data_IF_023455034499
#
_entry.id   IF_023455034499
#
_cell.length_a   1.000
_cell.length_b   1.000
_cell.length_c   1.000
_cell.angle_alpha   90.00
_cell.angle_beta   90.00
_cell.angle_gamma   90.00
#
_symmetry.space_group_name_H-M   'P 1'
#
loop_
_entity.id
_entity.type
_entity.pdbx_description
1 polymer ?
#
# COMPACT_ATOMS: atom_id res chain seq x y z
N UNK A 1 -20.98 8.03 -16.61
CA UNK A 1 -19.35 7.31 -16.59
C UNK A 1 -18.59 7.10 -16.03
N UNK A 2 -17.90 5.84 -15.58
CA UNK A 2 -16.75 5.64 -14.75
C UNK A 2 -15.73 6.50 -14.12
N UNK A 3 -14.98 6.63 -13.46
CA UNK A 3 -13.46 7.45 -13.59
C UNK A 3 -12.63 6.56 -14.24
N UNK A 4 -12.48 5.19 -14.80
CA UNK A 4 -12.08 4.85 -15.98
C UNK A 4 -12.46 5.26 -16.90
N UNK A 5 -13.57 5.11 -17.37
CA UNK A 5 -14.12 5.95 -18.78
C UNK A 5 -13.68 7.09 -19.06
N UNK A 6 -13.73 7.95 -17.79
CA UNK A 6 -13.26 9.54 -18.49
C UNK A 6 -11.97 9.56 -18.92
N UNK A 7 -11.31 8.95 -18.41
CA UNK A 7 -9.47 8.58 -17.89
C UNK A 7 -9.04 7.88 -19.82
N UNK A 8 -9.95 6.72 -20.09
CA UNK A 8 -9.50 5.66 -21.27
C UNK A 8 -10.55 6.30 -22.08
N UNK A 9 -11.81 6.62 -21.91
CA UNK A 9 -12.88 7.09 -23.02
C UNK A 9 -13.64 6.32 -23.53
N UNK A 10 -13.17 4.81 -23.24
CA UNK A 10 -13.85 3.43 -22.98
C UNK A 10 -14.66 2.97 -21.76
N UNK A 11 -15.64 2.19 -22.19
CA UNK A 11 -16.40 1.23 -21.06
C UNK A 11 -15.33 0.45 -20.57
N UNK A 12 -14.93 0.04 -19.69
CA UNK A 12 -14.53 -1.27 -19.38
C UNK A 12 -15.34 -2.48 -18.78
N UNK A 13 -14.95 -3.53 -20.15
CA UNK A 13 -15.42 -4.70 -20.02
C UNK A 13 -14.49 -6.10 -19.66
N UNK A 14 -13.82 -6.22 -20.34
CA UNK A 14 -13.14 -7.15 -20.11
C UNK A 14 -11.45 -6.82 -19.90
N UNK A 15 -10.94 -8.05 -19.20
CA UNK A 15 -9.13 -7.92 -19.57
C UNK A 15 -8.80 -8.04 -20.89
N UNK A 16 -9.41 -8.85 -21.93
CA UNK A 16 -9.01 -8.55 -22.94
C UNK A 16 -9.25 -7.67 -23.78
N UNK A 17 -10.33 -6.99 -23.67
CA UNK A 17 -11.05 -5.89 -24.28
C UNK A 17 -9.94 -4.21 -23.70
N UNK A 18 -9.61 -4.55 -22.29
CA UNK A 18 -8.56 -3.32 -22.43
C UNK A 18 -7.81 -3.16 -22.54
N UNK A 19 -6.73 -4.77 -22.78
CA UNK A 19 -5.29 -4.68 -22.86
C UNK A 19 -5.20 -4.92 -24.54
N UNK A 20 -6.53 -5.08 -25.70
CA UNK A 20 -6.41 -5.00 -26.43
C UNK A 20 -6.54 -2.95 -26.78
N UNK A 21 -6.97 -2.16 -26.17
CA UNK A 21 -7.35 -0.70 -26.65
C UNK A 21 -6.21 -0.24 -25.36
N UNK A 22 -4.80 -0.31 -25.13
CA UNK A 22 -4.43 -0.23 -24.73
C UNK A 22 -2.92 -0.17 -25.47
N UNK A 23 -1.98 0.48 -25.33
CA UNK A 23 -0.95 0.46 -25.69
C UNK A 23 0.22 1.16 -24.31
N UNK A 24 1.13 0.33 -24.48
CA UNK A 24 2.39 0.20 -23.25
C UNK A 24 3.71 0.93 -24.00
N UNK A 25 4.16 1.93 -23.91
CA UNK A 25 5.93 2.21 -23.97
C UNK A 25 6.56 2.80 -22.99
N UNK A 26 7.42 1.93 -22.75
CA UNK A 26 8.32 1.71 -21.24
C UNK A 26 7.01 2.40 -19.95
N UNK A 27 6.87 3.61 -19.58
CA UNK A 27 6.63 4.00 -18.36
C UNK A 27 4.94 4.28 -18.27
N UNK A 28 5.16 4.79 -20.25
CA UNK A 28 3.74 6.11 -20.88
C UNK A 28 2.92 4.70 -21.48
N UNK A 29 1.45 5.21 -20.64
CA UNK A 29 0.47 4.18 -20.85
C UNK A 29 -0.78 4.89 -22.26
N UNK A 30 -0.69 3.96 -23.41
CA UNK A 30 -1.93 5.18 -24.41
C UNK A 30 -3.03 4.52 -24.65
N UNK A 31 -3.98 5.60 -24.51
CA UNK A 31 -5.01 5.06 -24.78
C UNK A 31 -5.53 5.22 -26.26
N UNK A 32 -5.77 3.87 -27.21
CA UNK A 32 -5.94 3.91 -28.58
C UNK A 32 -7.13 4.17 -28.91
N UNK A 33 -7.87 4.57 -27.71
CA UNK A 33 -9.88 4.75 -28.30
C UNK A 33 -9.22 6.06 -28.24
N UNK A 34 -8.72 6.87 -27.05
CA UNK A 34 -9.53 8.24 -27.42
C UNK A 34 -7.82 9.39 -27.81
N UNK A 35 -6.40 8.52 -28.01
CA UNK A 35 -5.22 8.90 -28.22
C UNK A 35 -4.88 9.50 -26.67
N UNK A 36 -5.17 9.69 -25.78
CA UNK A 36 -4.37 10.24 -24.83
C UNK A 36 -3.17 9.32 -24.16
N UNK A 37 -2.19 9.94 -23.40
CA UNK A 37 -1.28 9.61 -22.97
C UNK A 37 -1.15 9.85 -21.76
N UNK A 38 -0.70 8.33 -20.63
CA UNK A 38 -0.28 8.83 -19.35
C UNK A 38 0.69 7.99 -18.72
N UNK A 39 1.16 8.91 -17.54
CA UNK A 39 2.77 8.23 -17.50
C UNK A 39 1.64 7.15 -16.41
N UNK A 40 2.09 5.71 -16.50
CA UNK A 40 1.87 4.88 -15.40
C UNK A 40 2.81 4.73 -14.35
N UNK A 41 4.27 4.98 -14.67
CA UNK A 41 5.06 5.08 -13.60
C UNK A 41 5.48 3.38 -14.14
N UNK A 42 6.95 2.93 -13.18
CA UNK A 42 7.56 2.18 -12.91
C UNK A 42 6.86 0.91 -11.43
N UNK A 43 6.10 0.02 -11.80
CA UNK A 43 5.97 -0.95 -10.47
C UNK A 43 7.00 -1.79 -9.77
N UNK A 44 7.37 -1.84 -8.72
CA UNK A 44 8.19 -2.54 -8.22
C UNK A 44 7.48 -3.21 -6.70
N UNK A 45 7.47 -4.87 -6.73
CA UNK A 45 6.98 -5.74 -5.95
C UNK A 45 8.24 -5.91 -4.92
N UNK A 46 8.86 -5.27 -3.73
CA UNK A 46 9.72 -5.52 -3.09
C UNK A 46 9.48 -5.94 -1.33
N UNK A 47 10.32 -6.77 -0.97
CA UNK A 47 10.76 -7.08 0.09
C UNK A 47 11.05 -6.38 1.03
N UNK A 48 10.38 -6.16 2.79
CA UNK A 48 10.83 -5.41 3.46
C UNK A 48 12.50 -5.51 3.85
N UNK A 49 13.04 -6.35 3.28
CA UNK A 49 14.93 -6.84 3.59
C UNK A 49 15.08 -6.27 2.31
N UNK A 50 14.92 -6.58 1.01
CA UNK A 50 15.50 -5.82 -0.05
C UNK A 50 15.06 -4.60 0.05
N UNK A 51 14.33 -3.57 0.58
CA UNK A 51 14.15 -2.04 0.61
C UNK A 51 15.27 -1.14 1.56
N UNK A 52 15.67 -2.73 2.67
CA UNK A 52 16.58 -2.30 3.69
C UNK A 52 18.22 -2.38 2.72
N UNK A 53 18.39 -3.42 2.09
CA UNK A 53 19.56 -3.71 1.51
C UNK A 53 19.87 -1.85 0.75
N UNK A 54 18.92 -1.54 0.57
CA UNK A 54 19.38 -0.75 -0.81
C UNK A 54 19.29 0.76 -0.05
N UNK A 55 18.49 0.94 1.12
CA UNK A 55 18.61 2.29 1.86
C UNK A 55 18.96 2.26 3.33
N UNK A 56 20.04 3.04 3.50
CA UNK A 56 20.50 3.03 5.15
C UNK A 56 19.99 4.27 5.89
N UNK A 57 19.08 3.94 6.77
CA UNK A 57 18.71 4.90 7.70
C UNK A 57 19.49 5.67 8.12
N UNK A 58 20.68 5.15 8.54
CA UNK A 58 21.78 6.03 8.96
C UNK A 58 22.73 6.53 7.82
N UNK A 59 22.19 6.97 7.04
CA UNK A 59 22.36 8.72 6.16
C UNK A 59 21.90 10.15 6.76
N UNK A 60 23.16 9.85 7.64
CA UNK A 60 22.51 11.36 8.30
C UNK A 60 22.72 12.31 7.69
N UNK A 61 21.43 12.31 7.38
CA UNK A 61 20.73 14.36 6.72
C UNK A 61 20.68 15.21 7.55
N UNK A 62 21.54 16.29 7.53
CA UNK A 62 21.33 17.51 8.88
C UNK A 62 20.18 17.37 9.23
N UNK A 63 19.00 17.44 9.19
CA UNK A 63 17.77 17.71 9.54
C UNK A 63 17.34 16.15 9.90
N UNK A 64 16.83 16.13 11.42
CA UNK A 64 15.59 15.31 11.99
C UNK A 64 14.34 15.10 11.17
N UNK A 65 13.44 14.02 11.15
CA UNK A 65 12.68 13.33 10.79
C UNK A 65 11.35 14.45 11.87
N UNK A 66 10.06 14.58 11.04
CA UNK A 66 9.09 14.98 11.55
C UNK A 66 7.76 14.45 11.32
N UNK A 67 7.11 14.15 12.32
CA UNK A 67 5.18 13.51 12.13
C UNK A 67 4.38 14.45 12.57
N UNK A 68 3.53 15.20 11.77
CA UNK A 68 2.28 15.42 12.07
C UNK A 68 1.02 14.99 11.73
N UNK A 69 -0.36 15.44 11.96
CA UNK A 69 -1.34 15.27 11.73
C UNK A 69 -1.87 16.36 10.50
N UNK A 70 -2.69 15.29 8.95
CA UNK A 70 -2.82 16.49 8.24
C UNK A 70 -4.42 16.45 8.12
N UNK A 71 -5.60 17.08 8.10
CA UNK A 71 -6.66 16.36 7.56
C UNK A 71 -7.01 17.08 6.59
N UNK A 72 -7.42 16.17 5.86
CA UNK A 72 -7.44 16.28 4.37
C UNK A 72 -8.24 15.41 3.10
N UNK A 73 -8.65 15.98 2.32
CA UNK A 73 -9.28 14.61 0.98
C UNK A 73 -7.57 14.06 0.69
N UNK A 74 -7.73 12.81 0.35
CA UNK A 74 -6.38 12.72 -0.34
C UNK A 74 -6.37 12.65 -1.23
N UNK A 75 -7.39 13.14 -1.96
CA UNK A 75 -7.20 13.65 -3.85
C UNK A 75 -6.65 14.93 -3.90
N UNK A 76 -7.50 15.70 -2.88
CA UNK A 76 -6.62 16.84 -2.67
C UNK A 76 -5.24 17.05 -2.80
N UNK A 77 -4.85 15.92 -1.44
CA UNK A 77 -3.25 16.31 -1.84
C UNK A 77 -2.81 15.39 -2.81
N UNK A 78 -3.25 14.56 -4.03
CA UNK A 78 -2.76 14.34 -4.72
C UNK A 78 -2.59 15.47 -6.03
N UNK A 79 -3.37 15.94 -6.02
CA UNK A 79 -3.87 17.49 -7.14
C UNK A 79 -2.74 18.18 -6.77
N UNK A 80 -2.91 18.90 -5.09
CA UNK A 80 -1.58 19.87 -5.08
C UNK A 80 0.33 19.44 -5.61
N UNK A 81 0.50 20.10 -6.57
CA UNK A 81 1.27 20.40 -7.47
C UNK A 81 2.38 20.35 -6.37
N UNK A 82 2.40 20.75 -5.20
CA UNK A 82 3.44 21.00 -4.22
C UNK A 82 3.47 19.86 -3.53
N UNK A 83 3.04 18.78 -3.97
CA UNK A 83 3.58 17.34 -3.37
C UNK A 83 4.03 16.76 -4.87
N UNK A 84 4.03 17.40 -5.87
CA UNK A 84 4.91 16.70 -6.98
C UNK A 84 6.41 15.80 -6.03
N UNK A 85 6.44 14.40 -6.85
CA UNK A 85 7.63 13.89 -6.22
C UNK A 85 6.84 13.03 -4.94
N UNK A 86 6.27 13.54 -4.40
CA UNK A 86 5.91 13.05 -2.58
C UNK A 86 5.93 11.68 -2.71
N UNK A 87 6.29 10.87 -1.59
CA UNK A 87 5.01 9.50 -1.65
C UNK A 87 4.05 9.00 -0.91
N UNK A 88 2.84 8.48 -1.28
CA UNK A 88 1.82 8.43 -0.67
C UNK A 88 1.75 6.69 -0.51
N UNK A 89 1.71 6.21 1.27
CA UNK A 89 1.34 4.98 1.60
C UNK A 89 -0.24 4.89 1.28
N UNK A 90 -0.80 3.85 0.33
CA UNK A 90 -1.89 3.17 -0.01
C UNK A 90 -2.37 1.99 0.28
N UNK A 91 -3.38 2.34 1.48
CA UNK A 91 -4.23 1.15 2.03
C UNK A 91 -4.69 0.16 0.41
N UNK A 92 -3.96 -0.92 0.70
CA UNK A 92 -3.95 -1.90 -0.54
C UNK A 92 -4.29 -3.42 -0.09
N UNK A 93 -4.82 -4.40 -0.93
CA UNK A 93 -4.28 -5.88 -0.54
C UNK A 93 -3.35 -5.98 -0.74
N UNK A 94 -2.99 -7.34 -0.60
CA UNK A 94 -1.89 -8.02 -1.33
C UNK A 94 -1.58 -8.70 -1.91
N UNK A 95 -2.51 -8.64 -2.85
CA UNK A 95 -2.48 -8.44 -4.58
C UNK A 95 -2.17 -6.69 -5.36
N UNK A 96 -1.99 -6.02 -4.62
CA UNK A 96 -1.89 -4.43 -4.99
C UNK A 96 -3.10 -3.75 -5.84
N UNK A 97 -4.30 -4.45 -5.20
CA UNK A 97 -5.74 -3.84 -5.93
C UNK A 97 -6.43 -3.53 -4.42
N UNK A 98 -7.58 -2.80 -4.76
CA UNK A 98 -8.34 -1.83 -4.17
C UNK A 98 -9.74 -2.40 -3.73
N UNK A 99 -10.42 -4.06 -4.30
CA UNK A 99 -11.14 -4.32 -4.31
C UNK A 99 -12.00 -4.39 -3.02
N UNK A 100 -13.46 -3.92 -3.64
CA UNK A 100 -14.18 -4.01 -2.31
C UNK A 100 -14.63 -4.78 -1.18
N UNK A 101 -14.41 -6.22 -1.63
CA UNK A 101 -14.74 -7.31 -0.96
C UNK A 101 -13.85 -9.05 -1.54
N UNK A 102 -13.42 -9.73 -0.98
CA UNK A 102 -13.09 -10.72 -1.74
C UNK A 102 -13.59 -11.63 -2.45
N UNK A 103 -14.78 -10.96 -2.92
CA UNK A 103 -15.61 -11.79 -3.94
C UNK A 103 -15.59 -11.12 -5.18
N UNK A 104 -14.53 -10.17 -5.36
CA UNK A 104 -14.49 -9.22 -6.61
C UNK A 104 -13.20 -9.39 -6.98
N UNK A 105 -13.02 -10.14 -8.15
CA UNK A 105 -11.80 -10.42 -8.66
C UNK A 105 -11.27 -9.21 -10.13
N UNK A 106 -10.22 -9.31 -10.01
CA UNK A 106 -9.19 -8.24 -11.36
C UNK A 106 -9.89 -8.30 -12.25
N UNK A 107 -11.12 -9.47 -12.89
CA UNK A 107 -12.03 -8.82 -13.72
C UNK A 107 -12.93 -8.32 -14.17
N UNK A 108 -13.44 -8.15 -12.65
CA UNK A 108 -14.55 -7.08 -12.59
C UNK A 108 -14.27 -5.89 -12.50
N UNK A 109 -12.98 -5.50 -12.95
CA UNK A 109 -12.32 -4.04 -13.20
C UNK A 109 -12.03 -3.35 -12.24
N UNK A 110 -11.60 -2.23 -12.61
CA UNK A 110 -11.30 -0.96 -11.47
C UNK A 110 -12.32 0.41 -11.63
N UNK A 111 -12.87 0.42 -12.60
CA UNK A 111 -14.12 1.33 -12.67
C UNK A 111 -15.26 1.49 -11.14
N UNK A 112 -14.93 0.23 -10.99
CA UNK A 112 -16.01 0.26 -9.31
C UNK A 112 -15.12 0.82 -8.16
N UNK A 113 -14.12 1.22 -8.15
CA UNK A 113 -13.31 1.68 -7.28
C UNK A 113 -14.26 3.47 -6.70
N UNK A 114 -14.90 3.62 -7.73
CA UNK A 114 -15.80 4.80 -7.62
C UNK A 114 -16.68 5.06 -6.25
N UNK A 115 -17.25 3.43 -6.36
CA UNK A 115 -18.06 3.00 -5.17
C UNK A 115 -17.87 3.10 -3.81
N UNK A 116 -16.42 2.72 -3.81
CA UNK A 116 -15.51 2.76 -2.46
C UNK A 116 -14.83 4.16 -1.69
N UNK A 117 -14.91 4.36 -0.73
CA UNK A 117 -15.35 5.72 -0.34
C UNK A 117 -13.91 5.43 1.07
N UNK A 118 -13.28 4.29 1.01
CA UNK A 118 -11.79 4.44 1.41
C UNK A 118 -10.70 4.87 0.93
N UNK A 119 -10.21 5.33 1.76
CA UNK A 119 -8.42 6.40 1.26
C UNK A 119 -8.15 4.94 0.27
N UNK A 120 -8.17 3.84 0.04
CA UNK A 120 -7.38 3.28 -0.67
C UNK A 120 -7.45 3.31 -2.12
N UNK A 121 -9.21 2.99 -2.65
CA UNK A 121 -9.40 3.53 -4.04
C UNK A 121 -9.45 4.90 -4.61
N UNK A 122 -9.08 5.80 -3.77
CA UNK A 122 -9.26 7.24 -3.71
C UNK A 122 -7.32 7.39 -4.05
N UNK A 123 -7.00 6.98 -3.34
CA UNK A 123 -5.62 6.90 -3.78
C UNK A 123 -4.99 6.53 -5.35
N UNK A 124 -5.91 4.74 -5.58
CA UNK A 124 -5.64 4.20 -6.88
C UNK A 124 -6.10 5.60 -7.67
N UNK A 125 -7.11 5.13 -7.83
CA UNK A 125 -8.39 6.37 -8.73
C UNK A 125 -7.04 7.58 -8.84
N UNK A 126 -6.52 8.48 -7.71
CA UNK A 126 -5.78 9.48 -7.89
C UNK A 126 -4.27 9.42 -9.22
N UNK A 127 -3.81 8.44 -9.42
CA UNK A 127 -2.88 8.08 -10.39
C UNK A 127 -3.68 6.62 -11.25
N UNK A 128 -4.61 7.26 -11.78
CA UNK A 128 -5.32 5.78 -12.63
C UNK A 128 -4.50 5.15 -14.10
N UNK A 129 -3.29 5.79 -14.28
CA UNK A 129 -2.61 5.00 -15.03
C UNK A 129 -1.84 3.97 -14.55
N UNK A 130 -1.56 4.28 -13.72
CA UNK A 130 -0.78 3.28 -12.49
C UNK A 130 -1.47 2.41 -12.14
N UNK A 131 -2.85 2.44 -11.51
CA UNK A 131 -3.84 1.72 -11.28
C UNK A 131 -4.17 0.32 -12.04
N UNK A 132 -4.66 1.06 -13.59
CA UNK A 132 -4.80 0.04 -14.69
C UNK A 132 -3.74 -0.57 -15.15
N UNK A 133 -2.59 -0.16 -14.72
CA UNK A 133 -1.07 -0.86 -15.20
C UNK A 133 -1.52 -2.11 -14.12
N UNK A 134 -1.38 -1.53 -12.96
CA UNK A 134 -1.44 -3.12 -11.92
C UNK A 134 -2.51 -4.04 -12.05
N UNK A 135 -3.88 -3.83 -12.71
CA UNK A 135 -4.87 -5.16 -13.25
C UNK A 135 -4.42 -5.88 -14.58
N UNK A 136 -4.41 -4.72 -14.96
CA UNK A 136 -4.75 -5.31 -16.40
C UNK A 136 -3.30 -5.60 -17.58
N UNK A 137 -1.82 -4.60 -16.67
CA UNK A 137 -0.69 -4.97 -17.84
C UNK A 137 0.80 -5.47 -16.89
N UNK A 138 0.67 -5.60 -15.44
CA UNK A 138 1.25 -6.19 -15.03
C UNK A 138 1.74 -7.29 -15.37
N UNK A 139 3.36 -7.72 -15.48
CA UNK A 139 3.66 -9.14 -16.24
C UNK A 139 3.61 -9.97 -14.52
N UNK A 140 3.00 -11.35 -14.27
CA UNK A 140 2.77 -12.23 -13.63
C UNK A 140 3.48 -13.67 -14.38
N UNK A 141 4.70 -14.05 -13.77
CA UNK A 141 5.16 -15.09 -14.71
C UNK A 141 4.90 -14.99 -16.27
N UNK A 142 4.23 -15.57 -16.89
CA UNK A 142 3.74 -15.77 -18.39
C UNK A 142 2.57 -15.03 -18.87
N UNK A 143 2.04 -14.55 -17.52
CA UNK A 143 0.52 -13.83 -17.49
C UNK A 143 0.83 -12.43 -17.89
N UNK A 144 0.30 -11.72 -18.37
CA UNK A 144 -0.23 -10.12 -18.78
C UNK A 144 -1.59 -9.85 -18.19
N UNK A 145 -1.05 -8.77 -16.77
CA UNK A 145 -2.38 -8.28 -16.22
C UNK A 145 -2.67 -9.48 -15.45
N UNK A 146 -3.47 -9.31 -13.41
CA UNK A 146 -4.25 -9.62 -12.66
C UNK A 146 -5.01 -10.64 -13.26
N UNK A 147 -5.75 -11.70 -12.86
CA UNK A 147 -6.63 -12.73 -12.89
C UNK A 147 -6.78 -13.26 -11.78
N UNK A 148 -8.12 -13.87 -11.31
CA UNK A 148 -8.68 -14.70 -9.88
C UNK A 148 -7.62 -15.98 -10.06
N UNK A 149 -7.47 -16.36 -10.77
CA UNK A 149 -6.68 -17.47 -10.94
C UNK A 149 -5.02 -17.46 -10.79
N UNK A 150 -4.40 -16.20 -10.73
CA UNK A 150 -3.00 -15.60 -10.80
C UNK A 150 -2.66 -14.22 -10.29
N UNK A 151 -2.51 -14.09 -9.43
CA UNK A 151 -2.29 -12.47 -8.77
C UNK A 151 -0.97 -12.48 -8.18
N UNK A 152 -0.64 -11.00 -7.81
CA UNK A 152 0.61 -10.50 -7.11
C UNK A 152 0.09 -11.07 -5.52
N UNK A 153 1.12 -11.39 -5.05
CA UNK A 153 0.63 -12.20 -3.45
C UNK A 153 2.08 -11.48 -2.59
N UNK A 154 2.03 -10.29 -2.09
CA UNK A 154 2.63 -9.49 -0.96
C UNK A 154 3.38 -10.34 0.03
N UNK A 155 2.64 -11.50 0.30
CA UNK A 155 3.12 -12.64 1.67
C UNK A 155 3.34 -13.73 0.93
N UNK A 156 3.98 -14.20 -0.62
CA UNK A 156 4.06 -15.42 -0.35
C UNK A 156 5.33 -16.11 -0.23
N UNK A 157 6.86 -14.77 0.11
CA UNK A 157 7.34 -15.56 0.82
C UNK A 157 7.59 -15.44 2.52
N UNK A 158 6.20 -14.94 3.13
CA UNK A 158 6.05 -15.32 4.70
C UNK A 158 5.55 -16.49 4.82
N UNK A 159 4.53 -16.75 3.68
CA UNK A 159 3.88 -18.05 3.78
C UNK A 159 4.87 -19.44 3.65
N UNK A 160 5.57 -19.05 2.53
CA UNK A 160 6.51 -19.90 2.67
C UNK A 160 7.32 -20.40 3.61
N UNK A 161 8.42 -19.40 4.60
CA UNK A 161 8.41 -19.29 5.59
C UNK A 161 7.81 -20.00 6.69
N UNK A 162 6.53 -19.36 6.83
CA UNK A 162 5.73 -20.37 7.86
C UNK A 162 5.67 -21.48 7.58
N UNK A 163 5.32 -22.01 6.13
CA UNK A 163 4.99 -23.48 5.70
C UNK A 163 6.23 -24.78 6.29
N UNK A 164 7.35 -23.65 6.76
CA UNK A 164 8.61 -24.72 6.78
C UNK A 164 8.51 -25.35 8.22
N UNK A 165 8.03 -24.25 9.37
CA UNK A 165 7.81 -24.42 10.46
C UNK A 165 6.92 -25.44 10.90
N UNK A 166 5.51 -25.26 10.28
CA UNK A 166 4.28 -25.48 10.16
C UNK A 166 3.24 -25.89 8.85
N UNK A 167 2.55 -27.10 8.80
CA UNK A 167 1.45 -26.97 8.08
C UNK A 167 0.61 -26.07 8.12
N UNK A 168 0.94 -24.61 7.75
CA UNK A 168 0.03 -23.54 8.09
C UNK A 168 -0.66 -23.16 6.44
N UNK A 169 -2.10 -22.87 6.44
CA UNK A 169 -2.51 -22.69 5.45
C UNK A 169 -3.34 -21.61 5.85
N UNK A 170 -3.45 -20.87 4.90
CA UNK A 170 -4.66 -19.76 4.81
C UNK A 170 -5.58 -19.77 3.19
N UNK A 171 -6.60 -19.42 3.28
CA UNK A 171 -7.83 -19.25 1.91
C UNK A 171 -6.90 -18.08 1.54
N UNK A 172 -6.34 -17.41 0.55
CA UNK A 172 -5.98 -16.69 -0.68
C UNK A 172 -7.14 -16.37 -1.14
N UNK A 173 -8.03 -15.21 -1.45
CA UNK A 173 -8.74 -15.18 -2.00
C UNK A 173 -8.73 -13.47 -2.50
N UNK A 174 -8.28 -13.02 -3.78
CA UNK A 174 -8.50 -11.68 -3.75
C UNK A 174 -7.45 -10.69 -3.11
N UNK A 175 -6.28 -10.85 -3.15
CA UNK A 175 -5.52 -10.23 -2.15
C UNK A 175 -6.03 -10.40 -0.08
N UNK A 176 -6.84 -10.62 -0.08
CA UNK A 176 -7.47 -11.50 1.41
C UNK A 176 -6.99 -12.55 1.96
N UNK A 177 -6.02 -12.08 2.84
CA UNK A 177 -5.62 -13.94 3.47
C UNK A 177 -6.69 -13.99 4.53
N UNK A 178 -7.34 -15.40 4.76
CA UNK A 178 -8.36 -15.70 5.23
C UNK A 178 -7.74 -16.82 6.06
N UNK A 179 -7.17 -17.24 7.19
CA UNK A 179 -6.59 -18.34 8.04
C UNK A 179 -8.16 -18.36 8.84
N UNK A 180 -8.41 -20.15 9.01
CA UNK A 180 -9.51 -20.47 9.74
C UNK A 180 -9.04 -20.19 11.35
N UNK A 181 -9.61 -20.80 12.52
CA UNK A 181 -9.33 -20.51 13.14
C UNK A 181 -8.02 -21.13 13.95
N UNK A 182 -8.14 -22.20 13.70
CA UNK A 182 -6.85 -23.51 13.43
C UNK A 182 -5.55 -22.63 13.52
N UNK A 183 -5.45 -22.59 12.22
CA UNK A 183 -4.47 -21.79 11.29
C UNK A 183 -4.36 -20.63 11.77
N UNK A 184 -4.83 -19.42 12.14
CA UNK A 184 -4.81 -18.31 12.94
C UNK A 184 -4.10 -18.53 14.24
N UNK A 185 -4.65 -19.68 15.24
CA UNK A 185 -4.21 -19.32 16.46
C UNK A 185 -2.51 -20.03 16.49
N UNK A 186 -2.25 -20.98 15.38
CA UNK A 186 -1.07 -21.54 15.06
C UNK A 186 -0.13 -20.64 14.51
N UNK A 187 -0.22 -19.35 13.85
CA UNK A 187 -0.04 -18.58 13.47
C UNK A 187 0.90 -17.56 14.86
N UNK A 188 -0.46 -17.33 15.40
CA UNK A 188 -0.19 -16.45 16.45
C UNK A 188 0.59 -16.99 17.38
N UNK A 189 0.61 -18.46 17.82
CA UNK A 189 1.19 -18.93 18.94
C UNK A 189 2.68 -18.85 18.48
N UNK A 190 3.16 -19.56 17.17
CA UNK A 190 4.67 -19.95 16.99
C UNK A 190 5.05 -17.99 16.87
N UNK A 191 4.32 -17.11 16.37
CA UNK A 191 4.71 -15.47 16.50
C UNK A 191 4.80 -15.51 17.82
N UNK A 192 4.54 -15.44 18.78
CA UNK A 192 4.86 -15.66 19.79
C UNK A 192 5.83 -16.06 20.81
N UNK A 193 6.34 -17.03 19.94
CA UNK A 193 7.08 -17.81 20.45
C UNK A 193 8.67 -17.15 19.80
N UNK A 194 8.34 -16.87 18.75
CA UNK A 194 9.37 -16.24 18.02
C UNK A 194 10.38 -15.24 19.07
N UNK A 195 11.79 -15.01 18.74
CA UNK A 195 12.88 -14.07 19.60
C UNK A 195 12.71 -12.53 18.27
N UNK A 196 12.66 -11.70 18.79
CA UNK A 196 12.91 -10.25 17.88
C UNK A 196 14.03 -10.59 16.45
N UNK A 197 15.33 -11.43 16.83
CA UNK A 197 15.72 -11.66 15.56
C UNK A 197 14.81 -12.73 14.47
N UNK A 198 13.91 -13.93 15.10
CA UNK A 198 13.63 -14.24 14.26
C UNK A 198 11.93 -13.40 13.17
N UNK A 199 11.46 -12.60 14.41
CA UNK A 199 10.94 -12.02 14.17
C UNK A 199 10.95 -10.30 13.07
N UNK A 200 12.09 -10.13 13.25
CA UNK A 200 13.04 -9.60 12.48
C UNK A 200 12.89 -10.30 10.89
N UNK A 201 13.34 -10.86 10.65
CA UNK A 201 13.71 -11.61 9.86
C UNK A 201 12.10 -12.23 9.21
N UNK A 202 10.82 -12.48 9.51
CA UNK A 202 10.01 -12.81 9.33
C UNK A 202 9.43 -11.04 8.40
N UNK A 203 9.67 -9.97 9.54
CA UNK A 203 8.75 -8.70 8.98
C UNK A 203 9.64 -8.68 7.66
N UNK A 204 11.30 -8.69 7.55
CA UNK A 204 11.81 -8.95 6.02
C UNK A 204 11.04 -9.64 5.31
N UNK A 205 10.44 -10.59 5.16
CA UNK A 205 9.95 -11.00 4.09
C UNK A 205 8.54 -10.60 3.55
N UNK A 206 8.02 -10.02 4.08
CA UNK A 206 6.42 -9.13 3.59
C UNK A 206 6.65 -8.33 2.56
N UNK A 207 6.36 -8.19 1.42
CA UNK A 207 6.08 -7.36 0.39
C UNK A 207 4.94 -6.27 0.31
N UNK A 208 6.03 -4.75 -0.52
CA UNK A 208 4.92 -4.04 -0.83
C UNK A 208 5.00 -4.05 -2.59
N UNK A 209 4.31 -3.24 -3.10
CA UNK A 209 3.76 -2.27 -3.91
C UNK A 209 4.27 -1.43 -3.89
N UNK A 210 5.51 -0.75 -4.71
CA UNK A 210 5.61 0.94 -5.23
C UNK A 210 5.61 1.05 -6.49
N UNK A 211 4.54 1.84 -7.06
CA UNK A 211 4.14 2.59 -7.99
C UNK A 211 5.24 3.77 -8.00
N UNK A 212 6.60 3.68 -8.49
CA UNK A 212 6.86 5.23 -8.56
C UNK A 212 6.98 5.66 -9.76
N UNK A 213 6.73 7.07 -9.39
CA UNK A 213 6.70 8.13 -10.21
C UNK A 213 5.20 8.06 -11.25
N UNK A 214 4.49 7.86 -10.48
CA UNK A 214 2.91 7.52 -11.42
C UNK A 214 2.12 8.93 -11.51
N UNK A 215 1.34 9.52 -12.42
CA UNK A 215 1.14 10.42 -13.29
C UNK A 215 -0.43 10.60 -11.62
N UNK A 216 -0.37 11.74 -11.70
CA UNK A 216 -1.68 12.17 -10.88
C UNK A 216 -2.79 12.59 -12.09
N UNK A 217 -3.70 11.94 -12.35
CA UNK A 217 -4.69 11.59 -13.63
C UNK A 217 -6.20 12.65 -12.96
N UNK A 218 -6.51 13.31 -12.12
CA UNK A 218 -7.08 14.31 -11.69
C UNK A 218 -7.06 15.71 -11.66
N UNK A 219 -8.17 16.15 -11.93
CA UNK A 219 -8.27 17.34 -12.30
C UNK A 219 -7.05 18.23 -13.45
N UNK A 220 -6.94 16.99 -14.32
CA UNK A 220 -6.10 17.96 -15.93
C UNK A 220 -4.53 17.79 -15.07
N UNK A 221 -4.50 17.33 -13.80
CA UNK A 221 -2.73 17.31 -13.49
C UNK A 221 -1.38 16.73 -14.15
N UNK A 222 -0.57 16.97 -14.44
CA UNK A 222 0.56 16.71 -14.70
C UNK A 222 1.42 16.26 -13.92
N UNK A 223 1.77 16.38 -12.48
CA UNK A 223 2.97 16.29 -11.77
C UNK A 223 2.82 14.75 -11.60
N UNK A 224 3.99 13.94 -11.27
CA UNK A 224 3.99 12.32 -10.82
C UNK A 224 3.87 12.88 -9.47
N UNK A 225 3.48 11.69 -8.63
CA UNK A 225 3.79 11.05 -6.82
C UNK A 225 4.21 9.61 -7.53
N UNK A 226 4.86 9.01 -5.75
CA UNK A 226 5.03 7.74 -5.67
C UNK A 226 4.07 7.03 -5.03
N UNK A 227 3.62 5.92 -4.94
CA UNK A 227 2.84 5.43 -4.65
C UNK A 227 2.90 3.82 -3.56
N UNK A 228 3.18 3.76 -1.89
CA UNK A 228 3.38 2.48 -1.88
C UNK A 228 2.38 1.87 -1.32
N UNK A 229 1.82 0.92 -2.26
CA UNK A 229 0.54 0.22 -1.57
C UNK A 229 0.94 -1.01 -0.55
N UNK A 230 0.54 -0.78 0.22
CA UNK A 230 0.45 -1.66 1.82
C UNK A 230 -0.53 -2.34 1.64
N UNK A 231 -0.28 -3.86 2.50
CA UNK A 231 -1.54 -4.66 2.78
C UNK A 231 -1.35 -4.58 4.89
N UNK A 232 -2.63 -4.64 5.07
CA UNK A 232 -2.66 -4.95 6.77
C UNK A 232 -3.79 -6.43 6.24
N UNK A 233 -4.11 -6.87 7.79
CA UNK A 233 -4.45 -8.22 7.95
C UNK A 233 -5.60 -7.64 7.69
N UNK A 234 -6.53 -8.71 7.14
CA UNK A 234 -8.67 -8.51 6.84
C UNK A 234 -9.24 -8.83 7.94
N UNK A 235 -8.49 -8.55 9.24
CA UNK A 235 -9.28 -8.56 10.94
C UNK A 235 -10.44 -8.60 10.42
N UNK A 236 -11.74 -7.81 10.07
CA UNK A 236 -12.78 -7.79 10.19
C UNK A 236 -13.23 -8.51 8.87
N UNK A 237 -12.81 -9.49 8.01
CA UNK A 237 -13.46 -10.24 7.48
C UNK A 237 -13.26 -11.74 7.97
N UNK A 238 -12.89 -11.93 9.28
CA UNK A 238 -12.15 -12.76 9.93
C UNK A 238 -13.18 -13.38 10.84
N UNK A 239 -13.50 -15.06 11.02
CA UNK A 239 -15.08 -15.27 12.18
C UNK A 239 -14.18 -14.73 13.79
N UNK A 240 -13.10 -14.88 13.80
CA UNK A 240 -12.50 -14.67 15.05
C UNK A 240 -12.40 -13.79 15.79
N UNK A 241 -12.19 -13.02 16.92
CA UNK A 241 -12.44 -11.97 17.77
C UNK A 241 -11.25 -11.43 17.02
N UNK A 242 -11.05 -10.00 16.82
CA UNK A 242 -9.71 -9.21 16.55
C UNK A 242 -8.31 -9.64 17.69
N UNK A 243 -8.77 -9.60 18.94
CA UNK A 243 -7.54 -10.15 19.81
C UNK A 243 -6.73 -11.41 18.92
N UNK A 244 -7.68 -12.34 19.01
CA UNK A 244 -6.44 -13.11 18.30
C UNK A 244 -5.70 -13.15 17.03
N UNK A 245 -5.71 -12.35 16.38
CA UNK A 245 -5.05 -11.59 15.33
C UNK A 245 -4.17 -11.07 15.73
N UNK A 246 -3.61 -10.08 17.11
CA UNK A 246 -2.69 -9.36 17.53
C UNK A 246 -1.10 -9.08 16.90
N UNK A 247 -0.69 -10.37 16.97
CA UNK A 247 0.22 -11.13 17.07
C UNK A 247 0.60 -10.88 15.45
N UNK A 248 0.12 -11.51 14.32
CA UNK A 248 0.00 -11.90 12.93
C UNK A 248 -0.12 -10.36 12.40
N UNK A 249 -1.56 -9.65 12.90
CA UNK A 249 -1.80 -8.39 12.91
C UNK A 249 -0.46 -7.07 12.83
N UNK A 250 0.34 -7.18 14.24
CA UNK A 250 1.08 -6.11 14.18
C UNK A 250 2.29 -6.58 13.52
N UNK A 251 2.86 -7.96 13.03
CA UNK A 251 3.49 -8.31 12.65
C UNK A 251 3.87 -7.65 11.11
N UNK A 252 2.48 -7.83 10.31
CA UNK A 252 2.19 -7.02 8.75
C UNK A 252 2.49 -5.64 8.99
N UNK A 253 1.78 -5.11 10.33
CA UNK A 253 1.50 -3.43 10.36
C UNK A 253 3.24 -3.19 10.02
N UNK A 254 4.14 -3.77 11.03
CA UNK A 254 5.42 -3.35 11.62
C UNK A 254 6.18 -3.46 10.24
N UNK A 255 5.72 -3.99 9.29
CA UNK A 255 6.67 -4.41 7.95
C UNK A 255 6.65 -3.36 7.06
N UNK A 256 4.86 -3.16 6.67
CA UNK A 256 4.35 -2.16 5.92
C UNK A 256 4.86 -0.49 5.87
N UNK A 257 4.58 -0.39 7.39
CA UNK A 257 5.36 1.33 8.09
C UNK A 257 6.76 0.80 7.40
N UNK A 258 7.64 -0.23 8.10
CA UNK A 258 9.08 -0.01 7.93
C UNK A 258 9.35 0.03 6.55
N UNK A 259 8.79 -0.63 5.92
CA UNK A 259 9.14 -0.96 3.99
C UNK A 259 8.59 0.76 3.36
N UNK A 260 7.43 1.07 3.95
CA UNK A 260 6.90 2.42 3.51
C UNK A 260 8.45 3.73 3.63
N UNK A 261 8.99 3.47 5.31
CA UNK A 261 9.75 4.75 5.27
C UNK A 261 11.55 4.27 4.53
N UNK A 262 11.08 3.07 4.24
CA UNK A 262 12.89 2.53 3.45
C UNK A 262 12.65 2.77 1.77
N UNK A 263 10.99 3.30 1.46
CA UNK A 263 10.90 3.58 0.33
C UNK A 263 10.88 5.29 0.02
N UNK A 264 10.48 5.93 1.67
CA UNK A 264 10.16 7.42 1.31
C UNK A 264 11.55 7.96 1.32
N UNK A 265 12.67 6.88 1.91
CA UNK A 265 14.16 7.46 1.77
C UNK A 265 14.56 7.16 0.48
N UNK A 266 14.47 6.46 0.00
CA UNK A 266 14.74 6.11 -1.75
C UNK A 266 14.22 7.04 -2.67
N UNK A 267 12.70 7.37 -2.11
CA UNK A 267 11.86 8.37 -3.45
C UNK A 267 12.77 9.59 -3.52
N UNK A 268 13.16 9.94 -1.71
CA UNK A 268 13.66 11.25 -1.67
C UNK A 268 15.35 11.28 -2.51
N UNK A 269 16.09 10.24 -2.25
CA UNK A 269 17.35 10.20 -3.09
C UNK A 269 16.86 10.37 -4.42
N UNK A 270 15.60 9.55 -4.70
CA UNK A 270 15.46 9.92 -6.50
C UNK A 270 14.89 11.00 -6.91
N UNK A 271 14.15 12.07 -6.39
CA UNK A 271 13.20 12.74 -6.43
C UNK A 271 13.26 13.98 -5.76
N UNK A 272 14.17 14.31 -4.92
CA UNK A 272 14.57 15.23 -3.76
C UNK A 272 13.49 15.53 -3.23
N UNK A 273 12.43 14.98 -2.56
CA UNK A 273 11.18 15.00 -2.39
C UNK A 273 11.31 14.55 -0.94
N UNK A 274 11.21 14.46 0.02
CA UNK A 274 11.11 13.94 1.51
C UNK A 274 9.84 13.74 2.23
N UNK A 275 8.81 14.29 1.37
CA UNK A 275 7.42 14.39 2.14
C UNK A 275 6.92 12.71 1.70
N UNK A 276 6.16 12.48 3.31
CA UNK A 276 5.87 11.09 3.06
C UNK A 276 4.58 11.37 3.51
N UNK A 277 3.42 10.84 2.94
CA UNK A 277 2.08 10.89 3.22
C UNK A 277 1.66 9.53 4.14
N UNK A 278 1.01 9.31 4.92
CA UNK A 278 0.67 8.11 5.88
C UNK A 278 -0.70 7.85 5.95
N UNK A 279 -1.31 6.55 6.42
CA UNK A 279 -2.87 6.55 6.42
C UNK A 279 -2.57 5.68 7.24
N UNK A 280 -3.74 5.51 8.87
CA UNK A 280 -4.08 4.47 9.58
C UNK A 280 -4.39 2.95 8.82
N UNK A 281 -3.01 2.19 8.35
CA UNK A 281 -2.94 0.89 7.33
C UNK A 281 -4.36 0.31 7.92
N UNK A 282 -4.87 -0.07 7.62
CA UNK A 282 -6.23 -1.11 8.12
C UNK A 282 -7.03 -1.28 8.90
N UNK A 283 -7.11 0.27 9.48
CA UNK A 283 -8.02 0.56 10.92
C UNK A 283 -9.55 1.04 10.17
N UNK A 284 -9.97 0.74 9.04
CA UNK A 284 -10.90 1.17 8.15
C UNK A 284 -12.13 0.01 8.18
N UNK A 285 -11.94 -0.87 6.40
CA UNK A 285 -12.21 -1.84 6.57
C UNK A 285 -11.89 -3.04 6.84
N UNK A 286 -10.90 -2.68 7.00
CA UNK A 286 -9.80 -4.03 7.64
C UNK A 286 -9.93 -4.58 8.81
N UNK A 287 -10.45 -3.31 10.03
CA UNK A 287 -10.90 -3.62 10.92
C UNK A 287 -9.67 -3.83 12.15
N UNK A 288 -8.91 -3.31 11.71
CA UNK A 288 -7.32 -3.53 12.65
C UNK A 288 -7.50 -2.87 13.94
N UNK A 289 -7.20 -3.02 14.98
CA UNK A 289 -6.79 -2.25 16.54
C UNK A 289 -5.97 -1.15 16.19
N UNK A 290 -6.55 -0.18 16.18
CA UNK A 290 -5.86 1.46 16.13
C UNK A 290 -4.72 1.71 16.94
N UNK A 291 -4.92 1.17 18.19
CA UNK A 291 -3.18 0.60 18.79
C UNK A 291 -2.51 -0.42 18.09
N UNK A 292 -2.72 -1.06 17.68
CA UNK A 292 -1.75 -1.80 17.00
C UNK A 292 -0.89 -0.89 15.64
N UNK A 293 -1.99 -0.37 14.89
CA UNK A 293 -1.47 0.93 13.95
C UNK A 293 -0.66 1.93 14.45
N UNK A 294 -0.97 2.59 15.81
CA UNK A 294 -0.09 3.55 16.08
C UNK A 294 1.88 3.16 16.68
N UNK A 295 1.19 1.83 17.54
CA UNK A 295 2.31 1.49 17.53
C UNK A 295 3.50 0.89 16.69
N UNK A 296 2.68 0.43 15.40
CA UNK A 296 3.66 -0.17 14.26
C UNK A 296 4.28 0.80 13.62
N UNK A 297 3.55 1.89 13.29
CA UNK A 297 3.93 3.49 12.31
C UNK A 297 4.75 4.06 13.97
N UNK A 298 4.67 4.21 14.51
CA UNK A 298 5.64 5.06 16.00
C UNK A 298 7.13 4.13 16.05
N UNK A 299 7.06 2.64 15.88
CA UNK A 299 8.41 1.95 15.93
C UNK A 299 9.09 2.16 14.44
N UNK A 300 8.17 2.16 13.38
CA UNK A 300 8.96 2.67 12.09
C UNK A 300 9.52 4.14 11.99
N UNK A 301 8.73 4.95 12.79
CA UNK A 301 8.98 6.11 12.68
C UNK A 301 10.79 6.39 13.42
N UNK A 302 10.45 5.93 14.67
CA UNK A 302 11.76 5.75 15.53
C UNK A 302 12.66 5.47 14.96
N UNK A 303 12.84 4.06 14.17
CA UNK A 303 14.06 3.53 13.14
C UNK A 303 14.39 5.02 12.36
N UNK A 304 13.65 5.61 11.71
CA UNK A 304 13.87 6.89 10.84
C UNK A 304 14.32 8.42 11.18
N UNK A 305 13.77 8.43 12.61
CA UNK A 305 14.11 9.92 13.33
C UNK A 305 14.98 10.38 12.51
N UNK A 306 16.25 10.38 12.34
CA UNK A 306 17.49 10.83 11.25
C UNK A 306 17.59 10.86 10.01
N UNK A 307 16.43 10.12 9.39
CA UNK A 307 16.15 9.99 8.08
C UNK A 307 15.88 11.41 7.09
N UNK A 308 15.45 12.52 8.12
CA UNK A 308 15.09 13.81 7.54
C UNK A 308 13.72 13.75 6.51
N UNK A 309 12.67 13.10 6.62
CA UNK A 309 11.92 13.25 6.71
C UNK A 309 10.47 13.73 7.04
N UNK A 310 10.01 13.93 6.32
CA UNK A 310 8.15 15.10 6.23
C UNK A 310 7.47 14.04 6.61
N UNK A 311 6.83 13.18 7.50
CA UNK A 311 5.70 12.34 7.46
C UNK A 311 4.41 13.34 7.97
N UNK A 312 3.75 12.98 7.43
CA UNK A 312 2.17 13.55 7.47
C UNK A 312 1.14 12.49 7.19
N UNK A 313 0.09 12.22 8.47
CA UNK A 313 -0.51 10.98 8.79
C UNK A 313 -1.83 11.71 8.08
N UNK A 314 -2.63 10.99 7.31
CA UNK A 314 -3.60 11.61 6.71
C UNK A 314 -5.03 11.25 7.62
N UNK A 315 -5.72 12.04 7.88
CA UNK A 315 -7.28 11.75 8.25
C UNK A 315 -8.11 12.60 7.70
N UNK A 316 -8.96 11.49 7.52
CA UNK A 316 -10.05 12.53 6.50
C UNK A 316 -11.36 12.63 7.29
N UNK A 317 -11.61 14.32 6.80
CA UNK A 317 -12.89 15.00 7.06
C UNK A 317 -12.60 16.23 8.60
N UNK A 318 -12.07 14.99 9.32
CA UNK A 318 -11.50 15.70 11.01
C UNK A 318 -10.52 14.81 11.94
N UNK A 319 -9.97 15.42 12.64
CA UNK A 319 -8.63 15.26 13.49
C UNK A 319 -9.19 13.63 13.84
N UNK A 320 -8.20 12.92 14.35
CA UNK A 320 -8.25 11.52 14.68
C UNK A 320 -7.60 11.60 16.14
N UNK A 321 -8.15 11.75 17.25
CA UNK A 321 -8.25 12.02 18.61
C UNK A 321 -6.59 11.35 19.10
N UNK A 322 -7.09 9.90 18.66
CA UNK A 322 -6.09 8.43 19.25
C UNK A 322 -4.62 9.02 18.38
N UNK A 323 -4.38 9.51 16.88
CA UNK A 323 -3.26 9.78 16.73
C UNK A 323 -2.66 11.34 17.23
N UNK A 324 -3.56 12.47 17.57
CA UNK A 324 -3.22 13.56 18.08
C UNK A 324 -2.58 12.97 19.60
N UNK A 325 -3.29 11.80 20.07
CA UNK A 325 -2.52 11.51 21.50
C UNK A 325 -1.39 10.61 21.37
N UNK A 326 -0.97 9.91 20.23
CA UNK A 326 0.03 9.43 20.30
C UNK A 326 1.20 10.29 19.69
N UNK A 327 1.06 11.68 18.71
CA UNK A 327 1.76 12.53 18.04
C UNK A 327 2.34 13.36 19.28
N UNK A 328 1.78 13.24 20.78
CA UNK A 328 2.03 13.97 21.61
C UNK A 328 2.75 13.13 22.80
N UNK A 329 2.89 11.97 22.23
CA UNK A 329 3.36 11.44 22.97
C UNK A 329 5.07 10.87 22.42
N UNK A 330 5.14 11.03 21.14
CA UNK A 330 6.56 11.12 20.36
C UNK A 330 7.23 12.36 20.58
N UNK A 331 6.98 13.58 20.53
CA UNK A 331 7.63 14.80 21.38
C UNK A 331 7.81 15.66 19.95
N UNK A 332 6.65 16.12 19.03
CA UNK A 332 6.74 16.56 17.96
C UNK A 332 5.83 17.64 18.46
N UNK A 333 5.94 18.36 17.98
CA UNK A 333 4.69 19.84 17.98
C UNK A 333 3.85 19.39 17.08
N UNK A 334 2.70 19.57 17.66
CA UNK A 334 1.38 19.90 16.86
C UNK A 334 1.15 21.16 16.68
N UNK A 335 1.38 21.90 15.23
CA UNK A 335 1.21 22.73 14.88
C UNK A 335 0.00 23.52 14.23
#
# INVERSE_FOLDING_TARGET
>A
MTWFERLMGFREQSPEQVRSLLELSGEELVSLHNGKCYRCGTLEVVSLDELAGRSSPGMSVSRKSTIQEVVADVKELHIDAKNAGSLFQVASQFNLLEMVGPEITPEMGVGIYENDRTQGPACAMACGAGTIYRNYLVPIGSQTGQTESLQINCLEDFEKALGEFSPISWHYKNGYILPDAINLKQICDYLRGCSESELRELRGLVRIGIQWDTQVTLAESKHCVSQAYCSALPVAYGNQPAVAWEAFARLVLEAAYEATFHAAVLNRLRNGKSTVFLTLLGGGAFGNNTQWILESLGRGFDLFRDAGLDVRVVSYGRSNPQLVKFLRQTGEEIT
#
